data_IF_559288000775
#
_entry.id   IF_559288000775
#
_cell.length_a   1.000
_cell.length_b   1.000
_cell.length_c   1.000
_cell.angle_alpha   90.00
_cell.angle_beta   90.00
_cell.angle_gamma   90.00
#
_symmetry.space_group_name_H-M   'P 1'
#
loop_
_entity.id
_entity.type
_entity.pdbx_description
1 polymer ?
#
# COMPACT_ATOMS: atom_id res chain seq x y z
N UNK A 1 -7.97 3.12 -11.68
CA UNK A 1 -8.20 3.96 -10.98
C UNK A 1 -8.08 4.55 -9.91
N UNK A 2 -7.42 3.57 -8.69
CA UNK A 2 -6.47 4.25 -7.32
C UNK A 2 -5.47 4.82 -7.51
N UNK A 3 -4.85 5.06 -8.89
CA UNK A 3 -3.54 5.96 -9.19
C UNK A 3 -4.42 7.64 -9.03
N UNK A 4 -5.82 7.65 -10.04
CA UNK A 4 -5.67 9.03 -10.16
C UNK A 4 -6.79 9.40 -8.86
N UNK A 5 -7.51 8.39 -8.20
CA UNK A 5 -8.00 9.09 -7.02
C UNK A 5 -7.18 9.39 -5.72
N UNK A 6 -5.75 8.87 -6.03
CA UNK A 6 -4.88 9.10 -4.90
C UNK A 6 -4.47 10.77 -5.28
N UNK A 7 -3.75 11.04 -6.36
CA UNK A 7 -3.93 12.06 -6.93
C UNK A 7 -5.03 13.08 -6.82
N UNK A 8 -5.99 12.96 -6.81
CA UNK A 8 -7.25 13.57 -6.92
C UNK A 8 -7.30 14.19 -5.37
N UNK A 9 -7.38 13.23 -4.26
CA UNK A 9 -7.37 13.17 -3.27
C UNK A 9 -5.93 14.42 -2.80
N UNK A 10 -4.98 13.87 -3.04
CA UNK A 10 -3.98 14.78 -2.90
C UNK A 10 -3.86 16.14 -3.56
N UNK A 11 -4.08 16.29 -3.98
CA UNK A 11 -4.79 17.40 -4.72
C UNK A 11 -5.73 18.70 -4.79
N UNK A 12 -6.96 17.51 -4.23
CA UNK A 12 -7.76 18.59 -3.03
C UNK A 12 -7.36 18.98 -2.10
N UNK A 13 -6.53 18.07 -1.26
CA UNK A 13 -5.69 18.76 -0.12
C UNK A 13 -4.66 19.89 -0.27
N UNK A 14 -3.98 19.57 -1.56
CA UNK A 14 -3.35 20.85 -1.67
C UNK A 14 -3.99 22.29 -2.34
N UNK A 15 -5.07 21.94 -3.27
CA UNK A 15 -5.81 22.97 -3.15
C UNK A 15 -6.64 24.06 -1.83
N UNK A 16 -6.90 23.25 -1.59
CA UNK A 16 -7.38 23.82 0.16
C UNK A 16 -6.62 24.25 0.73
N UNK A 17 -5.04 23.82 1.00
CA UNK A 17 -4.15 24.05 1.64
C UNK A 17 -4.59 23.75 3.10
N UNK A 18 -5.05 22.41 3.25
CA UNK A 18 -5.38 22.19 4.04
C UNK A 18 -4.09 21.31 5.39
N UNK A 19 -2.72 21.11 4.65
CA UNK A 19 -2.12 20.79 5.02
C UNK A 19 -1.10 22.24 5.57
N UNK A 20 -1.57 23.27 4.91
CA UNK A 20 -0.78 24.64 5.17
C UNK A 20 -1.59 25.80 6.55
N UNK A 21 -2.41 24.54 6.83
CA UNK A 21 -3.65 25.33 8.35
C UNK A 21 -2.88 24.73 9.35
N UNK A 22 -2.48 23.53 9.63
CA UNK A 22 -2.00 22.86 10.21
C UNK A 22 -0.65 23.39 11.23
N UNK A 23 -0.21 22.66 12.14
CA UNK A 23 0.94 22.98 12.70
C UNK A 23 2.26 21.83 12.33
N UNK A 24 3.22 22.33 11.68
CA UNK A 24 3.92 21.74 11.04
C UNK A 24 4.67 20.08 11.32
N UNK A 25 4.37 20.76 13.05
CA UNK A 25 4.95 19.44 14.21
C UNK A 25 3.68 18.25 13.87
N UNK A 26 2.36 18.77 13.73
CA UNK A 26 1.70 17.36 13.81
C UNK A 26 1.41 16.57 11.89
N UNK A 27 1.51 17.79 11.35
CA UNK A 27 1.95 17.24 9.88
C UNK A 27 3.03 16.03 9.54
N UNK A 28 4.02 16.37 10.61
CA UNK A 28 5.29 15.89 10.73
C UNK A 28 5.03 14.49 11.61
N UNK A 29 4.28 14.68 12.17
CA UNK A 29 3.94 13.25 13.04
C UNK A 29 3.13 12.80 12.23
N UNK A 30 1.77 13.28 11.35
CA UNK A 30 1.23 11.98 10.68
C UNK A 30 1.98 11.39 9.46
N UNK A 31 2.89 12.12 9.03
CA UNK A 31 4.36 11.47 8.23
C UNK A 31 4.64 10.69 8.89
N UNK A 32 4.88 10.43 10.05
CA UNK A 32 6.03 9.66 10.71
C UNK A 32 4.96 8.68 10.85
N UNK A 33 3.44 8.55 11.28
CA UNK A 33 2.75 7.18 11.41
C UNK A 33 2.63 6.81 10.09
N UNK A 34 2.59 7.08 8.74
CA UNK A 34 2.13 6.97 7.46
C UNK A 34 3.18 5.90 7.20
N UNK A 35 4.87 6.25 7.38
CA UNK A 35 6.29 5.68 7.24
C UNK A 35 5.79 4.39 8.40
N UNK A 36 5.33 4.36 9.23
CA UNK A 36 5.52 3.77 10.19
C UNK A 36 4.52 2.37 9.37
N UNK A 37 3.06 3.15 9.04
CA UNK A 37 2.04 2.06 8.72
C UNK A 37 2.42 1.29 7.84
N UNK A 38 3.22 2.11 6.66
CA UNK A 38 3.62 1.54 5.23
C UNK A 38 4.79 0.55 5.46
N UNK A 39 6.02 0.44 6.29
CA UNK A 39 6.72 -0.46 7.08
C UNK A 39 6.07 -2.17 7.98
N UNK A 40 5.00 -1.68 8.60
CA UNK A 40 4.19 -2.95 8.67
C UNK A 40 3.49 -3.30 7.78
N UNK A 41 2.83 -2.92 7.10
CA UNK A 41 1.73 -3.25 5.93
C UNK A 41 3.40 -3.88 4.91
N UNK A 42 3.99 -3.30 4.53
CA UNK A 42 4.97 -3.98 3.56
C UNK A 42 5.44 -5.51 4.08
N UNK A 43 5.68 -5.49 5.59
CA UNK A 43 6.08 -6.72 6.14
C UNK A 43 4.77 -7.63 6.34
N UNK A 44 3.69 -7.48 6.71
CA UNK A 44 2.21 -8.40 6.56
C UNK A 44 2.36 -8.73 5.00
N UNK A 45 2.71 -8.13 4.38
CA UNK A 45 1.92 -8.83 2.60
C UNK A 45 3.21 -9.60 2.10
N UNK A 46 4.59 -9.65 2.77
CA UNK A 46 5.61 -10.09 2.47
C UNK A 46 5.53 -11.49 3.06
N UNK A 47 4.74 -11.20 4.47
CA UNK A 47 4.35 -12.92 5.39
C UNK A 47 3.51 -13.55 4.60
N UNK A 48 2.27 -12.64 4.20
CA UNK A 48 1.36 -13.46 3.83
C UNK A 48 1.46 -13.66 2.08
N UNK A 49 2.98 -13.48 1.35
CA UNK A 49 2.92 -14.05 0.20
C UNK A 49 4.00 -15.62 0.76
N UNK A 50 4.36 -15.65 1.63
CA UNK A 50 5.27 -16.91 2.29
C UNK A 50 4.57 -18.00 2.84
N UNK A 51 3.20 -17.36 3.04
CA UNK A 51 2.22 -18.40 3.47
C UNK A 51 1.75 -18.96 2.10
N UNK A 52 1.33 -18.27 1.35
CA UNK A 52 0.98 -18.28 0.01
C UNK A 52 1.92 -19.44 -0.58
N UNK A 53 2.78 -19.36 -0.56
CA UNK A 53 4.12 -19.85 -1.22
C UNK A 53 3.99 -21.36 0.00
N UNK A 54 4.12 -21.40 1.09
CA UNK A 54 4.05 -22.61 1.83
C UNK A 54 2.82 -23.63 1.50
N UNK A 55 1.74 -23.16 1.26
CA UNK A 55 0.57 -23.95 1.13
C UNK A 55 0.21 -23.91 -0.42
N UNK A 56 1.09 -24.02 -1.44
CA UNK A 56 0.94 -23.48 -3.02
C UNK A 56 0.83 -25.66 -3.11
N UNK A 57 1.17 -25.98 -2.88
CA UNK A 57 0.80 -27.48 -2.89
C UNK A 57 -0.47 -27.86 -2.85
N UNK A 58 -1.63 -27.21 -2.44
CA UNK A 58 -3.17 -27.28 -2.17
C UNK A 58 -3.72 -27.56 -3.91
N UNK A 59 -4.12 -29.18 -4.18
CA UNK A 59 -5.05 -28.81 -5.36
C UNK A 59 -5.49 -27.71 -6.03
N UNK A 60 -6.72 -26.70 -5.03
CA UNK A 60 -7.13 -25.43 -5.79
C UNK A 60 -5.89 -24.45 -6.42
N UNK A 61 -4.36 -24.26 -5.15
CA UNK A 61 -3.26 -23.48 -5.66
C UNK A 61 -3.03 -23.95 -6.89
N UNK A 62 -2.70 -25.23 -7.28
CA UNK A 62 -2.19 -26.02 -8.22
C UNK A 62 -2.95 -26.09 -9.18
N UNK A 63 -3.75 -25.59 -9.61
CA UNK A 63 -5.39 -25.26 -10.52
C UNK A 63 -4.76 -23.61 -11.07
N UNK A 64 -4.78 -22.97 -10.17
CA UNK A 64 -4.71 -22.10 -10.32
C UNK A 64 -3.30 -21.45 -10.60
N UNK A 65 -2.31 -22.45 -10.35
CA UNK A 65 -0.64 -21.94 -11.22
C UNK A 65 -0.53 -22.76 -12.42
N UNK A 66 -1.62 -24.10 -12.78
CA UNK A 66 -1.75 -23.86 -14.07
C UNK A 66 -2.39 -23.15 -15.34
N UNK A 67 -3.22 -22.60 -14.19
CA UNK A 67 -4.51 -20.90 -15.08
C UNK A 67 -3.55 -19.51 -14.76
N UNK A 68 -2.42 -19.94 -14.43
CA UNK A 68 -1.92 -18.48 -14.28
C UNK A 68 -2.26 -17.57 -13.17
N UNK A 69 -3.33 -17.97 -12.42
CA UNK A 69 -4.24 -16.88 -11.56
C UNK A 69 -2.97 -16.88 -10.65
N UNK A 70 -2.66 -17.63 -10.05
CA UNK A 70 -1.68 -17.95 -8.94
C UNK A 70 -0.48 -16.84 -9.03
N UNK A 71 -0.22 -16.83 -9.85
CA UNK A 71 1.21 -15.74 -10.07
C UNK A 71 0.44 -14.45 -10.49
N UNK A 72 -0.59 -14.44 -10.86
CA UNK A 72 -1.08 -12.50 -10.74
C UNK A 72 -1.23 -12.22 -9.86
N UNK A 73 -1.74 -13.03 -8.62
CA UNK A 73 -2.06 -13.16 -7.32
C UNK A 73 -1.06 -12.44 -6.89
N UNK A 74 0.41 -13.47 -6.80
CA UNK A 74 1.60 -13.11 -6.21
C UNK A 74 2.18 -11.61 -7.09
N UNK A 75 2.08 -11.41 -8.05
CA UNK A 75 2.76 -10.56 -8.72
C UNK A 75 2.12 -9.23 -7.84
N UNK A 76 0.81 -9.19 -8.00
CA UNK A 76 -0.48 -8.03 -7.35
C UNK A 76 0.24 -7.92 -6.19
N UNK A 77 0.26 -8.83 -5.01
CA UNK A 77 0.86 -8.84 -3.82
C UNK A 77 2.47 -8.14 -3.59
N UNK A 78 3.11 -8.74 -4.87
CA UNK A 78 4.33 -7.57 -4.80
C UNK A 78 4.43 -6.42 -5.22
N UNK A 79 3.45 -6.12 -5.94
CA UNK A 79 3.36 -4.68 -6.58
C UNK A 79 2.71 -3.96 -5.48
N UNK A 80 1.89 -4.66 -4.85
CA UNK A 80 1.47 -3.65 -3.78
C UNK A 80 2.71 -3.45 -1.96
N UNK A 81 3.72 -4.33 -2.24
CA UNK A 81 4.32 -4.51 -1.19
C UNK A 81 5.34 -3.69 -1.69
N UNK A 82 5.83 -3.33 -2.83
CA UNK A 82 6.74 -2.52 -4.14
C UNK A 82 6.14 -0.75 -3.14
N UNK A 83 4.46 -0.49 -3.78
CA UNK A 83 4.40 0.58 -3.66
C UNK A 83 4.29 1.34 -2.14
N UNK A 84 3.61 0.20 -1.15
CA UNK A 84 4.06 0.09 0.05
C UNK A 84 5.78 0.98 0.72
N UNK A 85 6.50 0.03 0.03
CA UNK A 85 8.20 0.45 -0.08
C UNK A 85 8.09 1.69 -0.48
N UNK A 86 7.65 2.12 -1.53
CA UNK A 86 7.89 3.37 -1.79
C UNK A 86 7.45 4.68 -1.11
N UNK A 87 6.19 4.39 -0.65
CA UNK A 87 5.51 5.36 0.58
C UNK A 87 6.13 5.46 1.58
N UNK A 88 6.93 4.54 2.10
CA UNK A 88 7.92 4.59 3.10
C UNK A 88 9.14 5.59 3.12
N UNK A 89 9.43 5.13 2.07
CA UNK A 89 10.80 6.27 1.53
C UNK A 89 10.27 7.46 1.60
N UNK A 90 9.39 7.91 0.99
CA UNK A 90 8.78 9.00 0.47
C UNK A 90 8.54 10.15 1.33
N UNK A 91 7.67 8.53 2.60
CA UNK A 91 7.41 9.34 3.88
C UNK A 91 8.95 9.69 4.81
N UNK A 92 9.59 8.87 4.75
CA UNK A 92 10.86 9.04 5.49
C UNK A 92 11.84 10.12 4.99
N UNK A 93 12.09 10.42 3.67
CA UNK A 93 12.58 11.62 3.12
C UNK A 93 11.87 12.98 2.90
N UNK A 94 10.65 12.92 3.28
CA UNK A 94 9.42 13.90 3.44
C UNK A 94 10.24 14.59 4.91
N UNK A 95 10.60 13.48 5.87
CA UNK A 95 10.15 14.12 7.46
C UNK A 95 11.71 15.04 7.71
N UNK A 96 12.76 14.30 6.98
CA UNK A 96 14.60 15.78 6.58
C UNK A 96 14.07 16.84 5.80
N UNK A 97 12.82 17.15 5.20
CA UNK A 97 12.33 18.04 4.46
C UNK A 97 12.47 19.27 5.42
N UNK A 98 12.29 20.63 4.79
CA UNK A 98 12.00 21.84 5.44
C UNK A 98 11.33 22.96 4.91
N UNK A 99 10.67 23.95 5.21
CA UNK A 99 10.16 24.83 4.46
C UNK A 99 8.92 23.71 2.95
N UNK A 100 9.11 24.85 2.24
CA UNK A 100 8.34 24.71 0.74
C UNK A 100 8.56 23.22 0.64
N UNK A 101 9.53 22.77 0.53
CA UNK A 101 9.93 21.14 -0.09
C UNK A 101 9.35 20.30 1.16
N UNK A 102 8.78 20.61 2.33
CA UNK A 102 8.32 19.92 3.45
C UNK A 102 6.61 19.46 3.16
N UNK A 103 5.97 20.54 2.48
CA UNK A 103 4.47 20.62 2.47
C UNK A 103 4.40 19.86 0.81
N UNK A 104 4.93 20.03 0.13
CA UNK A 104 5.26 18.93 -1.18
C UNK A 104 5.65 17.81 -0.97
N UNK A 105 6.52 17.29 0.12
CA UNK A 105 6.83 15.79 0.62
C UNK A 105 5.50 15.61 1.15
N UNK A 106 5.05 16.46 2.44
CA UNK A 106 3.51 15.96 3.03
C UNK A 106 2.42 15.51 1.77
N UNK A 107 2.21 16.51 0.93
CA UNK A 107 1.47 16.01 -0.58
C UNK A 107 1.59 14.63 -0.75
N UNK A 108 3.06 14.63 -0.93
CA UNK A 108 3.46 13.44 -2.02
C UNK A 108 3.52 12.17 -1.19
N UNK A 109 3.85 12.46 0.57
CA UNK A 109 3.30 11.28 1.43
C UNK A 109 1.97 10.39 1.36
N UNK A 110 0.70 11.47 1.40
CA UNK A 110 -0.20 11.23 1.40
C UNK A 110 -0.96 10.60 -0.06
N UNK A 111 -0.47 10.99 -1.09
CA UNK A 111 -1.01 10.83 -2.16
C UNK A 111 0.01 9.30 -2.59
N UNK A 112 1.05 9.04 -2.39
CA UNK A 112 1.84 7.60 -2.18
C UNK A 112 1.13 6.90 -0.98
N UNK A 113 0.74 7.06 -0.18
CA UNK A 113 0.14 6.05 0.97
C UNK A 113 -1.59 5.56 0.86
N UNK A 114 -2.38 6.81 0.21
CA UNK A 114 -3.25 6.34 -0.40
C UNK A 114 -3.68 5.31 -1.94
N UNK A 115 -2.53 5.76 -2.84
CA UNK A 115 -2.58 4.35 -3.65
C UNK A 115 -2.09 3.07 -3.21
N UNK A 116 -1.66 2.40 -2.65
CA UNK A 116 -1.04 1.46 -1.82
C UNK A 116 -2.24 0.47 -0.63
N UNK A 117 -2.71 1.39 -0.32
CA UNK A 117 -3.70 1.44 0.48
C UNK A 117 -5.63 0.82 -0.48
N UNK A 118 -5.15 1.74 -1.34
CA UNK A 118 -6.50 1.36 -2.50
C UNK A 118 -5.99 -0.48 -3.33
N UNK A 119 -4.81 -0.25 -3.86
CA UNK A 119 -4.17 -1.59 -4.33
C UNK A 119 -4.42 -3.05 -2.98
N UNK A 120 -4.60 -2.60 -1.67
CA UNK A 120 -4.69 -3.78 -0.89
C UNK A 120 -6.25 -3.80 -0.03
N UNK A 121 -7.02 -3.29 -0.64
CA UNK A 121 -8.04 -4.09 -0.75
C UNK A 121 -8.74 -4.62 -1.56
N UNK A 122 -8.53 -4.14 -3.04
CA UNK A 122 -8.34 -5.36 -3.97
C UNK A 122 -7.81 -6.45 -3.70
N UNK A 123 -6.97 -6.27 -3.13
CA UNK A 123 -5.89 -7.71 -2.96
C UNK A 123 -6.65 -8.91 -1.86
N UNK A 124 -6.81 -7.96 -0.92
CA UNK A 124 -7.81 -8.27 0.14
C UNK A 124 -8.82 -9.52 -0.24
N UNK A 125 -10.05 -8.71 -1.19
CA UNK A 125 -10.66 -9.32 -1.39
C UNK A 125 -10.26 -10.53 -2.59
N UNK A 126 -9.55 -10.77 -2.92
CA UNK A 126 -9.01 -11.52 -4.10
C UNK A 126 -8.31 -12.93 -2.91
N UNK A 127 -7.45 -12.36 -2.05
CA UNK A 127 -7.46 -13.41 -1.17
C UNK A 127 -8.04 -14.03 -0.53
N UNK A 128 -8.94 -13.18 -0.01
CA UNK A 128 -10.26 -14.05 0.83
C UNK A 128 -11.29 -14.47 -0.37
N UNK A 129 -11.08 -14.71 -1.47
CA UNK A 129 -11.81 -15.51 -2.40
C UNK A 129 -11.30 -16.98 -2.40
N UNK A 130 -9.68 -16.97 -2.34
CA UNK A 130 -8.74 -17.96 -2.51
C UNK A 130 -8.49 -18.77 -1.17
N UNK A 131 -8.80 -18.62 0.21
CA UNK A 131 -8.95 -18.91 1.51
C UNK A 131 -10.64 -19.39 1.31
N UNK A 132 -11.22 -19.42 1.25
CA UNK A 132 -12.83 -19.46 1.13
C UNK A 132 -13.12 -20.69 0.05
N UNK A 133 -12.16 -20.52 -0.60
CA UNK A 133 -11.66 -21.68 -1.49
C UNK A 133 -11.20 -23.05 -1.69
N UNK A 134 -10.45 -22.66 -0.28
CA UNK A 134 -9.18 -23.63 0.09
C UNK A 134 -10.14 -24.70 1.09
N UNK A 135 -10.93 -23.92 1.94
CA UNK A 135 -11.56 -25.40 2.92
C UNK A 135 -11.95 -26.46 2.36
N UNK A 136 -11.18 -27.54 3.10
CA UNK A 136 -12.05 -28.82 2.40
C UNK A 136 -13.80 -28.90 2.63
N UNK A 137 -15.04 -29.10 2.08
CA UNK A 137 -15.26 -29.89 2.31
C UNK A 137 -14.81 -31.33 1.67
#
# INVERSE_FOLDING_TARGET
>A
MSFFLALAVAGLVGYYGWIAMLPEQEVRSAVGIAAQIAATMLGFLIAAMSILASISGHRLLRNMQRTGHYRTLLRRLFWNAAAYGIAMVVAIATVVMKGAPFEAGALATLASFIFPTMLLIDIAWRFWLVLSNLSPE
#
